data_IF_071146763206
#
_entry.id   IF_071146763206
#
_cell.length_a   1.000
_cell.length_b   1.000
_cell.length_c   1.000
_cell.angle_alpha   90.00
_cell.angle_beta   90.00
_cell.angle_gamma   90.00
#
_symmetry.space_group_name_H-M   'P 1'
#
loop_
_entity.id
_entity.type
_entity.pdbx_description
1 polymer ?
#
# COMPACT_ATOMS: atom_id res chain seq x y z
N UNK A 1 14.57 -16.35 -4.73
CA UNK A 1 15.09 -16.91 -3.54
C UNK A 1 14.26 -15.80 -2.52
N UNK A 2 13.68 -17.06 -1.42
CA UNK A 2 13.01 -16.76 -0.33
C UNK A 2 14.07 -15.81 0.73
N UNK A 3 13.44 -14.26 0.84
CA UNK A 3 14.47 -13.66 1.71
C UNK A 3 13.67 -13.97 2.85
N UNK A 4 14.39 -15.17 4.04
CA UNK A 4 13.65 -15.36 5.10
C UNK A 4 14.12 -14.41 6.65
N UNK A 5 13.14 -13.82 7.21
CA UNK A 5 13.63 -12.72 7.98
C UNK A 5 14.38 -13.56 9.07
N UNK A 6 14.60 -14.56 9.22
CA UNK A 6 15.37 -15.72 10.10
C UNK A 6 16.98 -15.18 10.16
N UNK A 7 17.14 -14.70 8.98
CA UNK A 7 18.65 -14.76 8.54
C UNK A 7 19.19 -13.08 9.04
N UNK A 8 18.26 -12.03 9.59
CA UNK A 8 18.89 -11.30 9.85
C UNK A 8 19.35 -11.16 11.18
N UNK A 9 20.37 -10.15 11.25
CA UNK A 9 20.76 -9.53 12.85
C UNK A 9 19.96 -8.52 13.27
N UNK A 10 20.04 -8.59 14.49
CA UNK A 10 18.74 -7.65 15.74
C UNK A 10 18.81 -6.39 15.14
N UNK A 11 20.00 -5.86 14.59
CA UNK A 11 19.99 -4.23 14.10
C UNK A 11 19.33 -4.02 12.58
N UNK A 12 19.61 -5.36 11.91
CA UNK A 12 18.81 -5.16 10.51
C UNK A 12 17.73 -5.28 10.80
N UNK A 13 17.25 -6.30 11.75
CA UNK A 13 15.72 -6.43 11.82
C UNK A 13 15.04 -5.11 12.33
N UNK A 14 15.57 -4.22 13.49
CA UNK A 14 15.30 -3.15 13.82
C UNK A 14 15.01 -2.16 12.45
N UNK A 15 16.10 -1.65 11.36
CA UNK A 15 16.06 -0.98 10.17
C UNK A 15 14.91 -1.40 9.49
N UNK A 16 14.74 -2.53 8.91
CA UNK A 16 13.63 -3.41 8.40
C UNK A 16 12.32 -2.50 9.16
N UNK A 17 12.68 -3.20 10.27
CA UNK A 17 10.69 -2.33 11.26
C UNK A 17 10.97 -1.00 11.00
N UNK A 18 11.60 -0.23 10.81
CA UNK A 18 12.03 1.12 10.48
C UNK A 18 11.56 1.64 9.18
N UNK A 19 11.70 0.95 8.50
CA UNK A 19 11.79 1.33 7.07
C UNK A 19 10.34 1.10 6.64
N UNK A 20 9.59 -0.06 7.05
CA UNK A 20 8.19 -0.52 7.46
C UNK A 20 7.40 0.82 7.98
N UNK A 21 7.40 0.99 8.73
CA UNK A 21 6.87 1.81 9.87
C UNK A 21 6.96 3.54 9.03
N UNK A 22 8.06 3.91 8.91
CA UNK A 22 8.30 4.94 7.68
C UNK A 22 7.56 4.99 6.58
N UNK A 23 7.46 4.32 5.38
CA UNK A 23 6.67 3.97 4.15
C UNK A 23 5.47 3.31 4.38
N UNK A 24 5.20 2.09 5.49
CA UNK A 24 3.80 2.22 5.71
C UNK A 24 2.59 3.29 5.56
N UNK A 25 2.04 2.91 4.28
CA UNK A 25 0.66 4.23 4.35
C UNK A 25 -0.78 3.54 5.61
N UNK A 26 -1.04 4.20 6.32
CA UNK A 26 -2.24 4.11 7.41
C UNK A 26 -3.31 3.86 6.82
N UNK A 27 -3.69 2.31 7.22
CA UNK A 27 -5.32 1.91 7.16
C UNK A 27 -6.29 2.86 7.72
N UNK A 28 -6.10 3.70 8.68
CA UNK A 28 -6.72 4.52 9.26
C UNK A 28 -7.30 5.85 8.43
N UNK A 29 -6.35 6.20 7.76
CA UNK A 29 -5.78 7.26 6.73
C UNK A 29 -6.84 6.88 5.64
N UNK A 30 -6.93 5.84 4.87
CA UNK A 30 -7.06 5.42 3.93
C UNK A 30 -8.69 4.90 4.46
N UNK A 31 -9.62 4.62 5.41
CA UNK A 31 -10.71 4.55 6.08
C UNK A 31 -11.42 5.92 5.80
N UNK A 32 -10.67 6.97 6.70
CA UNK A 32 -11.04 8.35 6.75
C UNK A 32 -11.55 8.68 5.23
N UNK A 33 -10.47 8.60 4.40
CA UNK A 33 -10.60 8.82 2.83
C UNK A 33 -11.95 8.48 2.38
N UNK A 34 -11.70 7.00 2.87
CA UNK A 34 -13.34 6.42 1.82
C UNK A 34 -14.72 7.09 3.08
N UNK A 35 -14.52 7.45 4.11
CA UNK A 35 -15.83 7.50 4.82
C UNK A 35 -16.10 9.04 4.23
N UNK A 36 -14.95 9.89 3.85
CA UNK A 36 -15.06 11.25 3.17
C UNK A 36 -15.37 11.23 1.82
N UNK A 37 -14.61 10.66 0.81
CA UNK A 37 -14.25 10.57 -0.35
C UNK A 37 -14.65 9.31 -1.11
N UNK A 38 -15.07 8.30 -0.57
CA UNK A 38 -15.13 6.95 -0.88
C UNK A 38 -16.21 6.81 -1.85
N UNK A 39 -17.72 7.61 -2.50
CA UNK A 39 -17.69 7.84 -3.55
C UNK A 39 -17.05 8.46 -4.69
N UNK A 40 -16.62 9.32 -4.58
CA UNK A 40 -15.29 10.06 -5.55
C UNK A 40 -14.01 9.02 -5.69
N UNK A 41 -13.56 8.26 -4.49
CA UNK A 41 -12.78 7.02 -5.36
C UNK A 41 -11.31 7.80 -4.87
N UNK A 42 -11.48 8.90 -3.59
CA UNK A 42 -9.86 9.20 -3.07
C UNK A 42 -9.38 8.27 -2.25
N UNK A 43 -9.64 7.19 -1.62
CA UNK A 43 -9.06 6.46 -0.95
C UNK A 43 -7.96 5.33 -2.07
N UNK A 44 -8.59 5.23 -3.52
CA UNK A 44 -7.40 4.29 -3.87
C UNK A 44 -6.24 5.15 -4.49
N UNK A 45 -6.44 6.75 -4.33
CA UNK A 45 -5.59 7.42 -5.23
C UNK A 45 -4.23 7.42 -4.06
N UNK A 46 -5.18 7.07 -2.28
CA UNK A 46 -4.06 7.18 -1.74
C UNK A 46 -2.96 5.76 -1.38
N UNK A 47 -3.58 4.45 -1.89
CA UNK A 47 -2.45 3.65 -2.71
C UNK A 47 -1.72 3.21 -3.61
N UNK A 48 -1.68 4.56 -4.30
CA UNK A 48 -0.96 4.50 -5.89
C UNK A 48 -1.84 4.02 -6.48
N UNK A 49 -2.64 4.01 -6.97
CA UNK A 49 -3.93 3.07 -7.42
C UNK A 49 -4.84 4.29 -8.62
N UNK A 50 -4.16 5.00 -8.91
CA UNK A 50 -4.03 5.86 -9.47
C UNK A 50 -5.16 6.11 -10.78
N UNK A 51 -4.77 5.26 -12.07
CA UNK A 51 -5.46 4.94 -13.09
C UNK A 51 -6.74 4.32 -12.47
N UNK A 52 -7.03 3.55 -11.25
CA UNK A 52 -8.54 2.67 -10.56
C UNK A 52 -9.21 3.86 -10.45
N UNK A 53 -8.47 4.73 -9.31
CA UNK A 53 -9.48 5.97 -9.23
C UNK A 53 -9.68 7.37 -9.70
N UNK A 54 -9.11 7.46 -11.18
CA UNK A 54 -9.17 7.96 -12.20
C UNK A 54 -10.90 7.33 -12.86
N UNK A 55 -10.59 6.41 -13.16
CA UNK A 55 -11.59 5.31 -13.52
C UNK A 55 -13.09 5.68 -13.01
N UNK A 56 -12.79 6.08 -11.71
CA UNK A 56 -13.87 5.95 -10.61
C UNK A 56 -14.31 7.47 -10.83
N UNK A 57 -13.82 8.28 -10.47
CA UNK A 57 -14.10 9.91 -10.78
C UNK A 57 -14.53 10.02 -12.39
N UNK A 58 -14.17 9.35 -13.37
CA UNK A 58 -14.75 9.17 -14.42
C UNK A 58 -16.37 8.71 -14.40
N UNK A 59 -16.33 7.64 -13.73
CA UNK A 59 -17.42 7.11 -13.94
C UNK A 59 -18.28 8.14 -13.35
N UNK A 60 -18.48 8.70 -11.53
CA UNK A 60 -19.10 9.32 -11.29
C UNK A 60 -19.60 10.61 -11.84
N UNK A 61 -18.83 11.10 -12.71
CA UNK A 61 -18.93 12.39 -13.54
C UNK A 61 -19.02 12.48 -14.52
N UNK A 62 -18.90 11.10 -15.69
CA UNK A 62 -19.96 11.12 -16.66
C UNK A 62 -21.61 10.92 -16.54
N UNK A 63 -21.34 9.68 -15.52
CA UNK A 63 -22.66 9.42 -15.41
C UNK A 63 -23.39 10.47 -14.07
N UNK A 64 -23.27 12.03 -14.05
CA UNK A 64 -23.88 12.49 -13.14
C UNK A 64 -23.86 12.09 -12.12
N UNK A 65 -23.08 11.13 -11.44
CA UNK A 65 -23.80 11.08 -9.90
C UNK A 65 -24.73 10.23 -10.07
N UNK A 66 -25.12 9.23 -11.18
CA UNK A 66 -26.26 8.25 -11.14
C UNK A 66 -24.86 7.05 -10.96
N UNK A 67 -23.90 7.35 -11.18
CA UNK A 67 -23.08 5.84 -10.66
C UNK A 67 -22.52 5.73 -9.35
N UNK A 68 -23.12 6.95 -8.52
CA UNK A 68 -22.84 6.79 -7.16
C UNK A 68 -23.24 5.59 -6.17
N UNK A 69 -23.99 4.76 -6.86
CA UNK A 69 -25.02 3.83 -6.46
C UNK A 69 -23.65 2.59 -6.50
N UNK A 70 -23.45 2.56 -7.79
CA UNK A 70 -22.56 1.39 -8.54
C UNK A 70 -20.90 1.47 -7.59
N UNK A 71 -20.55 3.01 -7.50
CA UNK A 71 -19.28 3.57 -7.01
C UNK A 71 -19.31 2.97 -5.71
N UNK A 72 -20.40 3.37 -4.56
CA UNK A 72 -20.67 2.98 -3.43
C UNK A 72 -20.59 1.84 -3.09
N UNK A 73 -21.36 0.37 -3.65
CA UNK A 73 -21.13 -1.15 -3.82
C UNK A 73 -19.42 -1.27 -4.25
N UNK A 74 -18.72 -0.38 -4.94
CA UNK A 74 -17.92 -1.17 -5.40
C UNK A 74 -16.83 -0.48 -3.70
N UNK A 75 -16.73 0.71 -3.42
CA UNK A 75 -16.30 0.88 -2.83
C UNK A 75 -16.72 0.25 -0.90
N UNK A 76 -17.47 -0.08 -0.94
CA UNK A 76 -17.44 -0.98 0.21
C UNK A 76 -16.80 -1.87 -0.01
N UNK A 77 -16.91 -2.74 -1.41
CA UNK A 77 -15.62 -3.90 -1.56
C UNK A 77 -14.30 -3.60 -1.65
N UNK A 78 -13.63 -2.50 -1.89
CA UNK A 78 -12.67 -1.74 -1.92
C UNK A 78 -12.47 -1.75 0.16
N UNK A 79 -13.21 -1.46 0.64
CA UNK A 79 -13.28 -1.44 2.35
C UNK A 79 -12.10 -2.99 2.66
N UNK A 80 -12.97 -3.71 2.36
CA UNK A 80 -12.37 -5.30 2.49
C UNK A 80 -11.23 -5.95 1.76
N UNK A 81 -10.92 -5.21 0.84
CA UNK A 81 -9.36 -5.39 0.40
C UNK A 81 -8.32 -4.39 0.91
N UNK A 82 -8.63 -3.40 1.03
CA UNK A 82 -7.64 -2.53 2.03
C UNK A 82 -6.54 -2.62 2.47
N UNK A 83 -7.12 -4.02 3.68
CA UNK A 83 -6.41 -4.30 4.53
C UNK A 83 -5.21 -5.33 3.59
N UNK A 84 -5.64 -5.92 3.10
CA UNK A 84 -4.50 -6.83 1.85
C UNK A 84 -3.75 -5.98 1.21
N UNK A 85 -4.25 -4.94 0.72
CA UNK A 85 -3.59 -3.98 -0.41
C UNK A 85 -2.06 -3.02 0.84
N UNK A 86 -2.68 -3.06 2.14
CA UNK A 86 -1.46 -2.36 3.29
C UNK A 86 -0.25 -3.82 3.67
N UNK A 87 -1.35 -4.65 3.47
CA UNK A 87 -0.04 -5.88 3.71
C UNK A 87 1.01 -6.35 2.65
N UNK A 88 0.67 -5.98 1.15
CA UNK A 88 1.30 -6.21 -0.22
C UNK A 88 2.28 -5.04 -0.24
N UNK A 89 1.79 -3.77 0.56
CA UNK A 89 3.35 -2.90 0.32
C UNK A 89 3.84 -3.01 1.22
N UNK A 90 3.48 -3.30 2.81
CA UNK A 90 4.53 -3.77 4.02
C UNK A 90 5.50 -4.97 2.92
N UNK A 91 5.22 -5.24 2.74
CA UNK A 91 5.55 -7.45 2.22
C UNK A 91 6.43 -6.56 0.88
N UNK A 92 6.38 -5.60 0.34
CA UNK A 92 7.24 -5.31 -0.68
C UNK A 92 8.43 -4.43 0.00
N UNK A 93 8.03 -2.98 0.90
CA UNK A 93 9.20 -2.75 1.71
C UNK A 93 10.19 -3.58 2.14
N UNK A 94 9.55 -4.97 3.35
CA UNK A 94 10.74 -5.12 3.60
C UNK A 94 11.32 -6.12 2.76
N UNK A 95 10.98 -7.17 1.65
CA UNK A 95 11.55 -7.31 0.76
C UNK A 95 12.82 -6.78 0.00
N UNK A 96 11.97 -5.01 -0.16
CA UNK A 96 13.00 -4.59 -0.98
C UNK A 96 14.25 -3.69 0.00
N UNK A 97 14.27 -4.10 1.55
CA UNK A 97 14.76 -3.46 2.28
C UNK A 97 15.92 -4.53 2.87
N UNK A 98 15.59 -5.74 2.99
CA UNK A 98 16.10 -6.88 2.77
C UNK A 98 17.28 -7.37 2.06
N UNK A 99 17.00 -6.87 0.36
CA UNK A 99 17.64 -6.80 -0.34
C UNK A 99 18.81 -5.88 -0.57
N UNK A 100 17.94 -4.74 -0.22
CA UNK A 100 19.47 -3.37 0.15
C UNK A 100 20.21 -3.90 1.07
N UNK A 101 19.91 -4.45 1.86
CA UNK A 101 21.05 -4.66 3.15
C UNK A 101 22.11 -5.94 2.51
N UNK A 102 21.73 -7.24 2.08
CA UNK A 102 22.60 -7.94 1.83
C UNK A 102 23.35 -7.19 0.70
N UNK A 103 22.75 -6.97 -0.27
CA UNK A 103 23.72 -6.42 -1.27
C UNK A 103 25.01 -5.39 -0.79
N UNK A 104 24.74 -5.30 0.60
CA UNK A 104 25.26 -3.64 1.33
C UNK A 104 26.58 -4.72 2.14
N UNK A 105 26.09 -6.03 2.93
CA UNK A 105 27.15 -6.63 3.44
C UNK A 105 27.57 -7.46 2.93
N UNK A 106 27.62 -7.79 1.53
CA UNK A 106 28.55 -8.53 0.46
C UNK A 106 29.58 -7.76 -0.12
N UNK A 107 28.86 -6.21 -0.18
CA UNK A 107 29.88 -5.73 -1.22
C UNK A 107 31.30 -4.75 0.54
N UNK A 108 30.72 -5.61 1.92
CA UNK A 108 31.45 -5.19 2.86
C UNK A 108 32.44 -6.09 2.74
N UNK A 109 32.02 -7.68 2.96
CA UNK A 109 32.79 -8.98 3.18
C UNK A 109 34.11 -9.34 1.79
N UNK A 110 33.65 -8.15 0.67
CA UNK A 110 34.69 -8.33 -0.48
C UNK A 110 35.63 -7.15 -0.61
N UNK A 111 36.04 -6.89 0.89
CA UNK A 111 37.11 -6.01 0.62
C UNK A 111 37.81 -6.45 2.27
#
# INVERSE_FOLDING_TARGET
MNYSRTDLTTEEMLLVNSEVEKKKRSLVVAYLLWFFLGALGAHRFYFKKTGTGIAMLLMVVLTIGFGAIITGIWALVDAFLMPGWQQREVEAIESETIASLKTRNEQQAAF
#
